data_IF_086369058065
#
_entry.id   IF_086369058065
#
_cell.length_a   1.000
_cell.length_b   1.000
_cell.length_c   1.000
_cell.angle_alpha   90.00
_cell.angle_beta   90.00
_cell.angle_gamma   90.00
#
_symmetry.space_group_name_H-M   'P 1'
#
loop_
_entity.id
_entity.type
_entity.pdbx_description
1 polymer ?
#
# COMPACT_ATOMS: atom_id res chain seq x y z
N UNK A 1 8.06 -4.03 36.31
CA UNK A 1 7.00 -2.76 36.23
C UNK A 1 8.68 -1.52 36.60
N UNK A 2 8.80 -1.08 35.72
CA UNK A 2 10.08 -0.34 35.28
C UNK A 2 9.43 0.91 36.18
N UNK A 3 9.77 1.45 37.05
CA UNK A 3 9.72 2.56 38.36
C UNK A 3 9.60 3.59 37.88
N UNK A 4 8.28 4.37 37.74
CA UNK A 4 8.19 5.93 37.44
C UNK A 4 9.16 6.85 38.42
N UNK A 5 9.35 7.45 37.43
CA UNK A 5 10.42 8.72 38.28
C UNK A 5 10.21 9.97 38.15
N UNK A 6 9.78 10.13 39.35
CA UNK A 6 8.63 12.23 39.47
C UNK A 6 10.00 12.86 39.12
N UNK A 7 9.96 14.24 38.46
CA UNK A 7 10.39 14.73 38.38
C UNK A 7 11.01 16.13 38.83
N UNK A 8 11.79 16.86 39.28
CA UNK A 8 11.25 18.02 40.06
C UNK A 8 10.67 19.05 39.58
N UNK A 9 10.50 19.53 38.52
CA UNK A 9 9.48 19.84 37.87
C UNK A 9 8.23 19.71 37.77
N UNK A 10 7.41 18.28 38.36
CA UNK A 10 6.23 17.96 38.23
C UNK A 10 6.05 17.00 37.27
N UNK A 11 7.06 16.49 36.51
CA UNK A 11 6.60 15.33 35.29
C UNK A 11 7.31 14.08 35.61
N UNK A 12 6.68 12.86 34.93
CA UNK A 12 7.11 11.09 35.27
C UNK A 12 7.85 10.97 33.81
N UNK A 13 9.38 10.54 34.71
CA UNK A 13 10.05 9.63 33.83
C UNK A 13 9.70 7.95 33.89
N UNK A 14 9.59 7.80 32.74
CA UNK A 14 9.79 6.35 32.64
C UNK A 14 10.85 5.68 32.00
N UNK A 15 11.62 4.90 33.09
CA UNK A 15 12.80 4.63 32.10
C UNK A 15 12.62 3.30 31.34
N UNK A 16 13.39 3.43 30.23
CA UNK A 16 13.04 2.00 29.19
C UNK A 16 14.39 0.95 28.81
N UNK A 17 14.68 -0.05 29.43
CA UNK A 17 15.67 -0.95 28.43
C UNK A 17 15.73 -0.42 27.30
N UNK A 18 16.78 -0.39 26.59
CA UNK A 18 17.39 0.14 25.26
C UNK A 18 16.91 -1.69 24.89
N UNK A 19 17.31 -2.70 25.00
CA UNK A 19 17.07 -4.30 24.86
C UNK A 19 15.77 -4.12 24.60
N UNK A 20 14.91 -3.68 25.47
CA UNK A 20 13.35 -4.42 25.76
C UNK A 20 12.75 -3.38 24.71
N UNK A 21 13.08 -2.06 24.57
CA UNK A 21 12.50 -1.52 23.53
C UNK A 21 13.16 -2.00 22.03
N UNK A 22 14.28 -1.87 21.94
CA UNK A 22 14.79 -2.76 20.64
C UNK A 22 13.86 -3.99 20.06
N UNK A 23 13.99 -4.95 21.02
CA UNK A 23 12.92 -6.16 20.62
C UNK A 23 12.05 -5.46 20.34
N UNK A 24 10.85 -5.33 21.09
CA UNK A 24 9.60 -4.92 21.43
C UNK A 24 9.69 -3.68 19.64
N UNK A 25 9.99 -3.06 19.66
CA UNK A 25 10.01 -2.04 17.69
C UNK A 25 10.26 -3.38 16.80
N UNK A 26 11.48 -4.13 16.76
CA UNK A 26 11.96 -4.99 15.79
C UNK A 26 10.69 -6.04 15.92
N UNK A 27 9.90 -6.62 16.53
CA UNK A 27 8.87 -7.60 16.61
C UNK A 27 7.46 -6.56 16.23
N UNK A 28 7.37 -5.51 16.91
CA UNK A 28 5.93 -4.66 16.33
C UNK A 28 5.96 -4.55 15.14
N UNK A 29 7.52 -3.85 13.94
CA UNK A 29 7.72 -3.65 13.37
C UNK A 29 7.36 -5.21 11.77
N UNK A 30 8.29 -5.85 12.46
CA UNK A 30 8.22 -7.33 12.06
C UNK A 30 6.76 -7.94 11.56
N UNK A 31 5.71 -7.57 12.61
CA UNK A 31 4.71 -8.05 12.48
C UNK A 31 3.59 -7.67 11.73
N UNK A 32 4.04 -6.26 11.75
CA UNK A 32 3.24 -5.22 10.68
C UNK A 32 3.53 -5.87 8.91
N UNK A 33 4.71 -6.01 9.14
CA UNK A 33 4.99 -6.21 7.44
C UNK A 33 4.55 -7.22 6.92
N UNK A 34 4.88 -8.49 7.82
CA UNK A 34 4.24 -9.92 7.71
C UNK A 34 2.40 -9.89 7.15
N UNK A 35 1.93 -9.57 8.27
CA UNK A 35 0.64 -9.54 8.25
C UNK A 35 -0.16 -8.17 7.45
N UNK A 36 0.55 -7.37 7.24
CA UNK A 36 -0.42 -6.44 6.60
C UNK A 36 0.37 -5.39 5.44
N UNK A 37 1.54 -5.91 5.22
CA UNK A 37 2.22 -5.54 3.86
C UNK A 37 2.95 -6.35 2.48
N UNK A 38 3.85 -7.52 3.40
CA UNK A 38 4.38 -8.71 2.51
C UNK A 38 3.45 -9.66 2.01
N UNK A 39 2.71 -10.31 2.73
CA UNK A 39 2.28 -11.31 2.39
C UNK A 39 1.13 -11.25 1.79
N UNK A 40 0.33 -11.81 0.68
CA UNK A 40 -1.28 -12.06 0.43
C UNK A 40 -2.06 -12.65 1.65
N UNK A 41 -3.18 -12.57 1.57
CA UNK A 41 -4.35 -13.36 2.15
C UNK A 41 -4.67 -14.51 1.04
N UNK A 42 -4.87 -15.92 2.17
CA UNK A 42 -4.80 -17.00 1.50
C UNK A 42 -6.19 -17.28 0.54
N UNK A 43 -7.09 -16.31 0.88
CA UNK A 43 -8.67 -16.91 0.25
C UNK A 43 -8.60 -15.91 -0.48
N UNK A 44 -8.14 -15.00 -0.86
CA UNK A 44 -7.59 -13.99 -2.23
C UNK A 44 -6.82 -14.05 -3.28
N UNK A 45 -5.37 -14.29 -2.74
CA UNK A 45 -4.47 -13.95 -3.08
C UNK A 45 -3.90 -12.47 -2.88
N UNK A 46 -4.74 -11.68 -2.17
CA UNK A 46 -3.89 -10.36 -2.76
C UNK A 46 -3.20 -9.72 -1.38
N UNK A 47 -2.43 -8.84 -1.46
CA UNK A 47 -1.76 -8.38 -0.48
C UNK A 47 -2.78 -6.74 -0.22
N UNK A 48 -2.54 -7.03 0.88
CA UNK A 48 -4.00 -4.83 1.22
C UNK A 48 -3.55 -4.37 0.35
N UNK A 49 -2.97 -3.71 -0.34
CA UNK A 49 -2.26 -2.62 -1.16
C UNK A 49 -3.61 -3.25 -2.88
N UNK A 50 -3.51 -4.10 -3.13
CA UNK A 50 -4.01 -4.70 -4.45
C UNK A 50 -6.04 -4.56 -3.86
N UNK A 51 -5.65 -5.03 -2.80
CA UNK A 51 -7.61 -5.25 -2.23
C UNK A 51 -7.92 -3.26 -2.40
N UNK A 52 -7.42 -2.95 -1.39
CA UNK A 52 -7.66 -1.37 -1.34
C UNK A 52 -7.72 -0.76 -2.60
N UNK A 53 -7.09 -1.29 -3.74
CA UNK A 53 -7.34 -0.12 -4.83
C UNK A 53 -8.24 -0.87 -5.62
N UNK A 54 -8.31 -2.13 -5.63
CA UNK A 54 -9.37 -2.89 -6.55
C UNK A 54 -11.18 -2.11 -5.62
N UNK A 55 -11.24 -2.25 -4.58
CA UNK A 55 -12.02 -1.68 -3.69
C UNK A 55 -12.25 -0.61 -3.86
N UNK A 56 -11.58 0.27 -3.75
CA UNK A 56 -11.69 1.89 -4.25
C UNK A 56 -11.98 2.07 -5.73
N UNK A 57 -11.72 1.35 -6.66
CA UNK A 57 -12.21 0.99 -7.87
C UNK A 57 -13.70 0.85 -8.32
N UNK A 58 -13.78 -0.09 -7.29
CA UNK A 58 -15.64 -0.64 -7.11
C UNK A 58 -16.15 0.36 -6.62
N UNK A 59 -16.36 1.33 -5.34
CA UNK A 59 -16.56 2.52 -4.84
C UNK A 59 -16.73 3.37 -6.01
N UNK A 60 -15.67 3.06 -6.80
CA UNK A 60 -15.75 5.03 -8.00
C UNK A 60 -17.24 4.45 -8.94
N UNK A 61 -17.32 3.03 -9.09
CA UNK A 61 -18.38 2.38 -10.09
C UNK A 61 -17.44 1.90 -11.47
N UNK A 62 -16.01 1.93 -11.05
CA UNK A 62 -15.15 1.60 -12.26
C UNK A 62 -15.17 0.29 -12.59
N UNK A 63 -16.41 -0.30 -13.49
CA UNK A 63 -16.57 -0.97 -14.14
C UNK A 63 -16.33 -1.23 -15.71
N UNK A 64 -16.04 -2.60 -16.46
CA UNK A 64 -15.29 -2.80 -17.52
C UNK A 64 -16.23 -2.19 -18.68
N UNK A 65 -17.49 -2.12 -18.55
CA UNK A 65 -18.38 -0.86 -19.24
C UNK A 65 -18.46 0.50 -18.87
N UNK A 66 -17.71 0.81 -18.27
CA UNK A 66 -17.03 2.06 -17.88
C UNK A 66 -16.11 2.94 -18.44
N UNK A 67 -15.44 3.82 -18.93
CA UNK A 67 -15.11 4.99 -19.37
C UNK A 67 -13.62 4.71 -18.56
N UNK A 68 -12.59 4.36 -19.06
CA UNK A 68 -11.16 4.45 -18.12
C UNK A 68 -11.14 5.86 -17.68
N UNK A 69 -10.53 5.56 -16.60
CA UNK A 69 -10.13 7.35 -15.67
C UNK A 69 -8.65 7.32 -15.35
N UNK A 70 -8.29 8.40 -15.23
CA UNK A 70 -6.59 8.78 -14.87
C UNK A 70 -6.33 8.17 -13.72
N UNK A 71 -5.55 7.30 -13.61
CA UNK A 71 -4.65 6.73 -12.87
C UNK A 71 -3.96 7.53 -11.61
N UNK A 72 -4.20 8.74 -11.87
CA UNK A 72 -3.72 9.56 -10.89
C UNK A 72 -5.17 9.86 -9.79
N UNK A 73 -6.42 10.29 -10.00
CA UNK A 73 -7.28 10.28 -9.60
C UNK A 73 -7.60 8.81 -9.10
N UNK A 74 -7.58 7.88 -9.23
CA UNK A 74 -7.61 6.25 -8.40
C UNK A 74 -6.88 6.30 -7.33
N UNK A 75 -5.28 6.91 -7.73
CA UNK A 75 -4.22 6.65 -6.32
C UNK A 75 -4.96 7.33 -5.49
N UNK A 76 -5.32 8.72 -6.16
CA UNK A 76 -5.82 9.79 -4.90
C UNK A 76 -6.86 9.43 -4.07
N UNK A 77 -7.77 8.62 -4.68
CA UNK A 77 -9.29 8.39 -3.86
C UNK A 77 -8.72 6.92 -3.12
N UNK A 78 -7.64 6.17 -3.64
CA UNK A 78 -7.20 4.84 -2.38
C UNK A 78 -6.10 5.44 -1.01
N UNK A 79 -5.72 6.49 -1.67
CA UNK A 79 -4.67 7.41 -0.05
C UNK A 79 -5.41 7.94 0.60
N UNK A 80 -6.66 8.78 0.09
CA UNK A 80 -7.51 9.50 0.71
C UNK A 80 -8.11 8.55 1.70
N UNK A 81 -8.48 7.58 1.07
CA UNK A 81 -9.91 6.50 2.16
C UNK A 81 -8.97 5.60 2.67
N UNK A 82 -8.54 4.68 1.91
CA UNK A 82 -7.63 3.56 2.43
C UNK A 82 -5.98 2.93 2.78
N UNK A 83 -5.27 4.10 2.24
CA UNK A 83 -4.21 3.77 2.01
C UNK A 83 -3.06 4.38 2.12
N UNK A 84 -3.08 4.33 3.71
CA UNK A 84 -2.21 5.91 4.46
C UNK A 84 -0.85 6.02 3.99
N UNK A 85 0.14 5.32 2.76
CA UNK A 85 1.24 5.29 2.30
C UNK A 85 1.68 5.99 1.29
N UNK A 86 2.77 6.14 0.44
CA UNK A 86 3.27 6.76 -0.56
C UNK A 86 2.58 6.16 -1.84
N UNK A 87 1.96 7.26 -3.03
CA UNK A 87 1.09 7.60 -3.91
C UNK A 87 2.48 6.58 -4.85
N UNK A 88 3.28 6.49 -4.86
CA UNK A 88 4.03 5.21 -5.87
C UNK A 88 3.76 4.10 -6.08
N UNK A 89 3.85 3.43 -4.26
CA UNK A 89 3.63 2.29 -3.94
C UNK A 89 2.36 1.76 -4.48
N UNK A 90 1.31 2.98 -4.26
CA UNK A 90 -0.03 2.49 -4.79
C UNK A 90 -0.11 2.44 -6.74
N UNK A 91 0.55 3.35 -7.25
CA UNK A 91 0.64 3.59 -8.87
C UNK A 91 1.29 2.27 -9.33
N UNK A 92 2.46 1.99 -8.82
CA UNK A 92 3.75 0.84 -9.03
C UNK A 92 2.79 -0.54 -8.95
N UNK A 93 1.68 -0.60 -7.66
CA UNK A 93 0.89 -1.81 -7.79
C UNK A 93 -0.46 -1.64 -8.76
N UNK A 94 -1.07 -0.69 -8.97
CA UNK A 94 -2.03 -0.63 -10.07
C UNK A 94 -1.35 -1.01 -11.28
N UNK A 95 0.07 -0.48 -11.48
CA UNK A 95 0.50 -0.95 -12.90
C UNK A 95 0.80 -2.07 -13.04
N UNK A 96 1.19 -2.76 -12.23
CA UNK A 96 1.47 -4.52 -12.31
C UNK A 96 0.50 -5.48 -12.56
N UNK A 97 -0.61 -4.77 -12.21
CA UNK A 97 -2.46 -4.95 -12.17
C UNK A 97 -2.92 -5.20 -13.55
N UNK A 98 -2.30 -4.39 -14.61
CA UNK A 98 -2.53 -4.02 -15.39
C UNK A 98 -1.26 -4.46 -17.04
N UNK A 99 -0.52 -4.99 -16.07
CA UNK A 99 0.78 -5.89 -17.26
C UNK A 99 0.45 -7.53 -17.62
N UNK A 100 0.20 -7.32 -18.50
CA UNK A 100 -0.37 -8.79 -19.05
C UNK A 100 0.98 -9.74 -19.23
N UNK A 101 2.25 -8.96 -19.13
CA UNK A 101 3.16 -9.63 -18.69
C UNK A 101 3.92 -10.66 -17.67
N UNK A 102 3.42 -9.67 -16.52
CA UNK A 102 3.50 -9.60 -15.32
C UNK A 102 2.83 -10.82 -14.85
N UNK A 103 1.34 -10.77 -15.10
CA UNK A 103 0.12 -10.98 -14.39
C UNK A 103 -0.33 -12.21 -15.40
N UNK A 104 -0.95 -13.27 -15.32
CA UNK A 104 -1.43 -14.82 -15.89
C UNK A 104 -3.15 -14.19 -16.60
N UNK A 105 -3.13 -13.79 -15.48
CA UNK A 105 -4.78 -13.02 -15.49
C UNK A 105 -4.46 -11.79 -14.74
N UNK A 106 -4.63 -10.82 -15.76
CA UNK A 106 -4.88 -8.94 -15.09
C UNK A 106 -6.10 -8.67 -14.83
N UNK A 107 -6.23 -8.16 -13.95
CA UNK A 107 -7.33 -7.59 -13.25
C UNK A 107 -7.79 -5.92 -13.12
N UNK A 108 -6.80 -5.36 -14.00
CA UNK A 108 -6.78 -4.16 -14.47
C UNK A 108 -6.96 -3.94 -15.73
N UNK A 109 -7.72 -3.42 -16.23
CA UNK A 109 -7.83 -2.61 -18.33
C UNK A 109 -7.02 -1.51 -17.83
N UNK A 110 -5.60 -0.86 -18.40
CA UNK A 110 -5.50 -0.26 -18.47
C UNK A 110 -5.12 0.28 -19.72
N UNK A 111 -5.62 1.82 -19.82
CA UNK A 111 -5.00 2.84 -21.37
C UNK A 111 -3.53 3.30 -21.38
N UNK A 112 -2.47 3.49 -22.17
CA UNK A 112 -1.70 4.32 -22.16
C UNK A 112 -0.32 3.46 -21.90
N UNK A 113 0.53 4.04 -21.46
CA UNK A 113 2.10 3.44 -21.78
C UNK A 113 1.92 2.98 -20.47
N UNK A 114 1.97 1.21 -19.87
CA UNK A 114 2.05 0.67 -18.78
C UNK A 114 3.47 0.02 -18.56
N UNK A 115 4.73 0.15 -19.11
CA UNK A 115 5.65 -0.93 -19.21
C UNK A 115 6.03 -1.68 -20.18
N UNK A 116 7.10 -1.99 -20.22
CA UNK A 116 7.28 -3.17 -21.42
C UNK A 116 8.15 -4.70 -20.74
N UNK A 117 8.18 -5.46 -21.29
CA UNK A 117 9.08 -6.83 -20.67
C UNK A 117 10.72 -6.28 -20.85
N UNK A 118 10.95 -5.57 -21.48
CA UNK A 118 12.51 -4.70 -21.54
C UNK A 118 12.67 -4.22 -20.02
N UNK A 119 11.88 -3.58 -19.83
CA UNK A 119 12.23 -3.06 -18.29
C UNK A 119 11.97 -1.54 -18.33
N UNK A 120 11.02 -0.87 -19.23
CA UNK A 120 10.87 0.41 -19.65
C UNK A 120 9.43 0.50 -18.13
N UNK A 121 9.82 1.67 -17.76
CA UNK A 121 8.88 1.96 -16.48
C UNK A 121 7.64 2.38 -17.08
N UNK A 122 6.92 2.43 -16.85
CA UNK A 122 5.18 2.89 -17.13
C UNK A 122 5.70 4.93 -16.99
N UNK A 123 4.44 5.38 -18.09
CA UNK A 123 4.18 6.84 -17.99
C UNK A 123 3.51 6.99 -16.47
N UNK A 124 4.20 8.24 -16.16
CA UNK A 124 3.19 8.95 -14.94
C UNK A 124 1.79 8.67 -14.96
N UNK A 125 1.60 8.57 -13.99
CA UNK A 125 0.48 8.24 -13.53
C UNK A 125 -0.96 9.06 -14.10
N UNK A 126 -0.20 11.18 -14.43
CA UNK A 126 -1.14 11.97 -15.23
C UNK A 126 -1.66 11.02 -17.03
N UNK A 127 -0.98 10.27 -17.43
CA UNK A 127 -1.23 10.04 -18.95
C UNK A 127 -1.73 8.75 -18.71
N UNK A 128 -1.83 8.19 -17.62
CA UNK A 128 -2.57 6.53 -17.64
C UNK A 128 -3.98 6.60 -17.64
N UNK A 129 -4.71 5.96 -17.98
CA UNK A 129 -5.99 5.67 -17.69
C UNK A 129 -6.44 4.24 -17.37
#
# INVERSE_FOLDING_TARGET
MSKEIQTEAGGTLIPISIEDEVKKAYIDYSMSVIVSRALPDVRDGLKPVHRRILYSMEEMGLRYTTPTKKCARIVGDVLGKFHPHGDASVYDALVRMAQDFSLRYTVVEGQGNFGSVDGDPPAAMRYTE
#
